data_IF_761453418839
#
_entry.id   IF_761453418839
#
_cell.length_a   1.000
_cell.length_b   1.000
_cell.length_c   1.000
_cell.angle_alpha   90.00
_cell.angle_beta   90.00
_cell.angle_gamma   90.00
#
_symmetry.space_group_name_H-M   'P 1'
#
loop_
_entity.id
_entity.type
_entity.pdbx_description
1 polymer ?
#
# COMPACT_ATOMS: atom_id res chain seq x y z
N UNK A 1 35.93 -17.23 20.64
CA UNK A 1 34.60 -16.07 20.56
C UNK A 1 34.21 -16.46 19.12
N UNK A 2 33.24 -16.96 19.08
CA UNK A 2 32.26 -17.33 17.17
C UNK A 2 31.57 -16.42 17.30
N UNK A 3 31.73 -15.62 16.41
CA UNK A 3 31.07 -13.93 15.53
C UNK A 3 30.12 -14.99 15.13
N UNK A 4 29.26 -15.47 15.14
CA UNK A 4 27.64 -15.88 14.40
C UNK A 4 27.08 -14.60 14.59
N UNK A 5 27.56 -13.67 14.00
CA UNK A 5 26.87 -12.14 13.54
C UNK A 5 26.25 -11.76 12.23
N UNK A 6 25.74 -12.32 11.41
CA UNK A 6 24.27 -11.81 10.34
C UNK A 6 23.28 -12.80 10.86
N UNK A 7 21.98 -11.62 11.18
CA UNK A 7 20.63 -12.27 11.15
C UNK A 7 20.33 -12.26 9.99
N UNK A 8 19.98 -13.75 9.59
CA UNK A 8 19.90 -14.13 8.12
C UNK A 8 17.72 -13.83 8.24
N UNK A 9 17.61 -12.64 8.24
CA UNK A 9 16.16 -12.32 8.14
C UNK A 9 15.46 -13.70 7.14
N UNK A 10 14.69 -13.60 7.42
CA UNK A 10 14.10 -15.34 6.37
C UNK A 10 13.20 -14.07 5.49
N UNK A 11 13.25 -15.09 4.40
CA UNK A 11 12.71 -14.51 2.82
C UNK A 11 11.45 -14.11 3.30
N UNK A 12 10.28 -14.62 3.76
CA UNK A 12 9.11 -14.01 4.36
C UNK A 12 9.27 -12.82 5.14
N UNK A 13 10.34 -12.71 5.91
CA UNK A 13 10.25 -11.31 6.99
C UNK A 13 11.09 -9.73 6.17
N UNK A 14 12.18 -10.09 5.12
CA UNK A 14 12.19 -9.30 3.96
C UNK A 14 11.01 -8.97 2.99
N UNK A 15 10.32 -9.87 2.69
CA UNK A 15 9.01 -9.57 1.59
C UNK A 15 8.08 -9.22 2.05
N UNK A 16 8.31 -9.18 3.50
CA UNK A 16 7.05 -8.29 4.49
C UNK A 16 7.29 -7.21 4.38
N UNK A 17 8.66 -6.60 4.89
CA UNK A 17 8.79 -5.30 4.95
C UNK A 17 9.04 -4.23 3.47
N UNK A 18 9.14 -5.38 2.66
CA UNK A 18 9.46 -4.95 1.36
C UNK A 18 7.97 -4.25 0.75
N UNK A 19 6.46 -5.37 1.39
CA UNK A 19 5.14 -5.11 0.81
C UNK A 19 4.90 -4.12 1.63
N UNK A 20 5.29 -3.62 3.18
CA UNK A 20 4.85 -3.21 4.11
C UNK A 20 4.99 -1.54 3.45
N UNK A 21 5.97 -1.26 2.86
CA UNK A 21 6.86 -0.32 2.32
C UNK A 21 6.21 0.43 0.97
N UNK A 22 5.99 -0.68 0.33
CA UNK A 22 4.64 -0.31 -0.99
C UNK A 22 3.67 0.46 -0.30
N UNK A 23 2.73 -0.50 0.76
CA UNK A 23 1.80 0.06 1.42
C UNK A 23 1.31 1.55 2.28
N UNK A 24 2.96 1.90 2.75
CA UNK A 24 3.39 2.76 3.30
C UNK A 24 3.26 4.16 2.11
N UNK A 25 4.06 3.99 1.01
CA UNK A 25 3.74 5.10 0.00
C UNK A 25 2.39 5.29 -0.46
N UNK A 26 1.66 4.11 -0.84
CA UNK A 26 0.44 4.13 -1.25
C UNK A 26 -0.80 5.00 -0.21
N UNK A 27 -0.20 4.72 1.18
CA UNK A 27 -0.97 5.61 2.28
C UNK A 27 -0.33 7.20 2.04
N UNK A 28 0.60 7.11 1.64
CA UNK A 28 1.26 8.71 1.59
C UNK A 28 0.26 9.52 0.49
N UNK A 29 0.33 8.72 -0.96
CA UNK A 29 -0.09 9.39 -1.66
C UNK A 29 -1.90 9.42 -1.69
N UNK A 30 -2.16 8.78 -1.13
CA UNK A 30 -3.71 9.03 -1.04
C UNK A 30 -4.15 9.76 0.31
N UNK A 31 -2.84 9.58 1.33
CA UNK A 31 -3.10 11.14 2.39
C UNK A 31 -2.62 12.64 1.68
N UNK A 32 -1.64 12.81 0.42
CA UNK A 32 -1.67 13.61 -0.01
C UNK A 32 -2.33 14.20 -1.03
N UNK A 33 -3.49 13.46 -1.66
CA UNK A 33 -4.65 13.81 -2.34
C UNK A 33 -5.46 14.20 -1.32
N UNK A 34 -5.81 14.18 -0.37
CA UNK A 34 -6.61 14.61 0.77
C UNK A 34 -6.84 16.02 1.41
N UNK A 35 -5.33 16.56 0.78
CA UNK A 35 -4.89 17.48 1.20
C UNK A 35 -5.35 18.70 0.30
N UNK A 36 -4.81 18.28 -1.19
CA UNK A 36 -5.26 19.21 -2.30
C UNK A 36 -6.51 18.97 -2.58
N UNK A 37 -7.46 17.65 -2.72
CA UNK A 37 -8.60 17.51 -3.40
C UNK A 37 -9.84 17.19 -2.27
N UNK A 38 -10.64 18.00 -1.80
CA UNK A 38 -11.90 17.98 -1.05
C UNK A 38 -12.67 17.44 -2.24
N UNK A 39 -13.08 17.51 -3.32
CA UNK A 39 -13.98 16.66 -3.88
C UNK A 39 -14.47 15.22 -3.80
N UNK A 40 -13.35 14.94 -3.54
CA UNK A 40 -13.61 13.59 -3.85
C UNK A 40 -13.15 12.83 -2.39
N UNK A 41 -13.37 13.82 -0.99
CA UNK A 41 -13.02 13.06 0.31
C UNK A 41 -13.18 12.06 0.69
N UNK A 42 -14.54 11.69 0.53
CA UNK A 42 -15.22 10.96 0.83
C UNK A 42 -14.81 9.19 0.28
N UNK A 43 -14.51 9.32 -0.89
CA UNK A 43 -14.46 7.90 -1.90
C UNK A 43 -12.58 7.46 -1.45
N UNK A 44 -11.84 9.17 -1.38
CA UNK A 44 -10.31 8.65 -0.98
C UNK A 44 -10.27 8.16 0.24
N UNK A 45 -10.85 9.03 1.37
CA UNK A 45 -10.94 8.48 2.73
C UNK A 45 -10.77 7.03 2.79
N UNK A 46 -11.97 6.69 2.45
CA UNK A 46 -12.59 5.35 2.18
C UNK A 46 -11.47 4.21 1.90
N UNK A 47 -10.85 4.73 0.62
CA UNK A 47 -9.97 3.96 0.19
C UNK A 47 -8.76 4.05 0.66
N UNK A 48 -8.40 4.97 1.72
CA UNK A 48 -7.25 4.92 2.61
C UNK A 48 -7.26 4.07 3.93
N UNK A 49 -8.82 4.22 4.11
CA UNK A 49 -9.06 2.92 5.18
C UNK A 49 -9.01 1.45 4.86
N UNK A 50 -9.39 0.92 3.60
CA UNK A 50 -9.42 -0.22 3.30
C UNK A 50 -7.63 -0.64 2.92
N UNK A 51 -6.59 0.69 2.49
CA UNK A 51 -5.41 -0.10 2.24
C UNK A 51 -4.69 -0.24 3.57
N UNK A 52 -4.87 0.99 4.54
CA UNK A 52 -4.38 0.58 6.14
C UNK A 52 -5.16 -0.70 6.64
N UNK A 53 -6.00 -0.55 6.51
CA UNK A 53 -6.62 -2.64 7.03
C UNK A 53 -5.54 -3.62 6.50
N UNK A 54 -5.30 -3.81 4.88
CA UNK A 54 -4.97 -4.93 4.43
C UNK A 54 -3.19 -4.00 4.39
N UNK A 55 -2.61 -3.23 5.25
CA UNK A 55 -1.48 -3.01 5.63
C UNK A 55 -1.00 -4.55 7.17
N UNK A 56 -2.40 -3.69 7.94
CA UNK A 56 -2.28 -4.13 9.29
C UNK A 56 -2.10 -5.71 9.19
N UNK A 57 -3.26 -6.61 7.87
CA UNK A 57 -3.26 -7.72 7.78
C UNK A 57 -1.79 -8.71 7.31
N UNK A 58 -1.23 -7.43 6.78
CA UNK A 58 -0.35 -8.43 5.56
C UNK A 58 0.80 -9.85 6.34
N UNK A 59 1.05 -9.86 7.75
CA UNK A 59 2.12 -10.85 8.44
C UNK A 59 1.23 -12.12 8.13
N UNK A 60 -0.24 -12.12 7.95
CA UNK A 60 -0.88 -13.77 7.64
C UNK A 60 -0.61 -14.23 6.12
N UNK A 61 -0.52 -13.33 5.20
CA UNK A 61 -0.11 -14.04 3.98
C UNK A 61 1.45 -14.58 4.03
N UNK A 62 1.26 -15.41 2.91
CA UNK A 62 2.53 -16.28 2.69
C UNK A 62 3.20 -15.47 1.73
N UNK A 63 4.79 -15.63 1.43
CA UNK A 63 5.90 -14.80 0.65
C UNK A 63 5.08 -14.94 -0.68
N UNK A 64 4.88 -15.50 -1.66
CA UNK A 64 4.54 -15.64 -2.80
C UNK A 64 3.47 -14.54 -2.65
N UNK A 65 2.37 -14.80 -1.97
CA UNK A 65 1.10 -13.40 -1.29
C UNK A 65 1.37 -11.52 -1.50
N UNK A 66 2.23 -12.10 -0.42
CA UNK A 66 2.65 -10.46 -0.03
C UNK A 66 3.43 -10.45 -1.55
N UNK A 67 4.47 -10.97 -2.17
CA UNK A 67 5.01 -11.12 -3.46
C UNK A 67 3.77 -9.94 -4.30
N UNK A 68 3.33 -10.74 -4.64
CA UNK A 68 2.25 -10.22 -5.52
C UNK A 68 1.39 -8.62 -5.01
N UNK A 69 0.80 -8.77 -4.02
CA UNK A 69 0.48 -7.66 -3.37
C UNK A 69 1.42 -6.46 -3.79
N UNK A 70 2.82 -6.55 -3.16
CA UNK A 70 3.80 -5.42 -3.30
C UNK A 70 3.69 -5.04 -4.50
N UNK A 71 3.56 -5.90 -5.86
CA UNK A 71 3.32 -5.18 -7.26
C UNK A 71 1.90 -4.87 -7.65
N UNK A 72 1.13 -5.11 -6.99
CA UNK A 72 -0.46 -4.63 -7.34
C UNK A 72 -0.50 -3.12 -6.89
N UNK A 73 -0.24 -3.24 -5.32
CA UNK A 73 -0.67 -2.54 -4.92
C UNK A 73 -0.62 -0.51 -5.45
N UNK A 74 0.77 -0.48 -5.76
CA UNK A 74 0.57 0.62 -6.66
C UNK A 74 -0.23 1.09 -7.95
N UNK A 75 -0.49 0.02 -9.00
CA UNK A 75 -1.09 0.15 -10.07
C UNK A 75 -2.13 0.00 -9.13
N UNK A 76 -3.37 -0.75 -8.02
CA UNK A 76 -4.48 -0.24 -7.66
C UNK A 76 -4.82 1.11 -7.38
N UNK A 77 -3.97 1.57 -6.41
CA UNK A 77 -4.50 2.98 -6.14
C UNK A 77 -4.13 3.80 -7.51
N UNK A 78 -2.77 3.79 -8.37
CA UNK A 78 -3.06 4.75 -9.56
C UNK A 78 -4.73 4.81 -10.54
N UNK A 79 -4.61 3.44 -10.77
CA UNK A 79 -6.04 2.90 -11.29
C UNK A 79 -7.08 3.61 -10.58
N UNK A 80 -7.29 3.71 -9.01
CA UNK A 80 -8.26 3.88 -8.36
C UNK A 80 -8.71 5.61 -8.86
N UNK A 81 -7.12 6.33 -8.40
CA UNK A 81 -6.84 7.98 -8.85
C UNK A 81 -7.45 8.35 -10.14
N UNK A 82 -7.36 8.09 -11.33
CA UNK A 82 -7.44 7.80 -12.55
C UNK A 82 -9.04 7.60 -12.65
N UNK A 83 -9.42 6.87 -12.41
CA UNK A 83 -11.20 6.86 -11.97
C UNK A 83 -11.97 7.84 -11.34
N UNK A 84 -11.35 8.66 -10.97
CA UNK A 84 -11.96 9.72 -9.63
C UNK A 84 -11.53 10.69 -10.57
N UNK A 85 -10.76 11.11 -11.15
CA UNK A 85 -10.51 12.24 -12.43
C UNK A 85 -11.41 12.55 -13.38
N UNK A 86 -12.03 10.75 -13.90
CA UNK A 86 -12.45 10.73 -14.94
C UNK A 86 -14.30 10.73 -14.58
N UNK A 87 -14.67 10.84 -13.29
CA UNK A 87 -15.61 11.31 -13.10
C UNK A 87 -15.89 13.07 -12.95
N UNK A 88 -15.02 13.54 -12.57
CA UNK A 88 -14.56 14.97 -11.95
C UNK A 88 -15.30 15.75 -13.51
N UNK A 89 -14.97 15.01 -15.35
CA UNK A 89 -14.94 15.71 -15.87
C UNK A 89 -16.46 15.35 -16.54
N UNK A 90 -16.99 14.58 -16.79
CA UNK A 90 -18.41 14.74 -16.83
C UNK A 90 -19.93 15.37 -16.40
N UNK A 91 -19.01 16.13 -15.44
CA UNK A 91 -20.20 17.19 -14.62
C UNK A 91 -20.43 18.28 -14.93
#
# INVERSE_FOLDING_TARGET
MSMIGVSVASSKSLQLEATQEAYDRAIVKLNLLLIDDKTHEKAVRTKLFEVMDERNELGDYSTSELYIMQKSIEEMVYDFLTGLNEQAVVV
#
